data_IF_719477888466
#
_entry.id   IF_719477888466
#
_cell.length_a   1.000
_cell.length_b   1.000
_cell.length_c   1.000
_cell.angle_alpha   90.00
_cell.angle_beta   90.00
_cell.angle_gamma   90.00
#
_symmetry.space_group_name_H-M   'P 1'
#
loop_
_entity.id
_entity.type
_entity.pdbx_description
1 polymer ?
#
# COMPACT_ATOMS: atom_id res chain seq x y z
N UNK A 1 -1.42 24.21 -11.73
CA UNK A 1 -3.20 24.29 -12.00
C UNK A 1 -3.93 23.66 -10.74
N UNK A 2 -5.31 24.02 -10.30
CA UNK A 2 -6.13 23.16 -9.68
C UNK A 2 -7.00 22.41 -10.08
N UNK A 3 -7.39 21.24 -9.72
CA UNK A 3 -8.36 20.60 -10.38
C UNK A 3 -9.12 19.79 -9.02
N UNK A 4 -10.00 19.15 -9.49
CA UNK A 4 -10.56 18.31 -8.73
C UNK A 4 -10.79 16.52 -9.13
N UNK A 5 -10.28 15.50 -8.17
CA UNK A 5 -9.89 14.55 -8.82
C UNK A 5 -10.92 13.27 -8.17
N UNK A 6 -11.77 12.43 -8.79
CA UNK A 6 -12.43 11.63 -8.51
C UNK A 6 -11.68 10.16 -9.33
N UNK A 7 -12.49 8.66 -8.65
CA UNK A 7 -12.02 7.39 -9.01
C UNK A 7 -12.03 7.55 -10.27
N UNK A 8 -11.50 6.72 -11.14
CA UNK A 8 -11.20 6.25 -12.33
C UNK A 8 -12.71 5.22 -12.96
N UNK A 9 -13.42 4.82 -11.55
CA UNK A 9 -14.75 4.18 -11.82
C UNK A 9 -15.62 5.37 -12.47
N UNK A 10 -15.66 6.07 -12.26
CA UNK A 10 -15.98 7.71 -13.45
C UNK A 10 -16.00 7.54 -14.57
N UNK A 11 -15.20 6.59 -14.78
CA UNK A 11 -14.54 6.70 -16.71
C UNK A 11 -16.05 5.91 -17.11
N UNK A 12 -16.47 6.70 -18.01
CA UNK A 12 -17.98 5.90 -18.87
C UNK A 12 -17.78 5.21 -19.69
N UNK A 13 -16.47 5.25 -20.37
CA UNK A 13 -16.23 4.08 -21.63
C UNK A 13 -15.27 3.04 -20.82
N UNK A 14 -15.09 2.63 -20.04
CA UNK A 14 -14.12 1.91 -19.36
C UNK A 14 -14.62 0.82 -18.94
N UNK A 15 -14.62 -0.75 -19.35
CA UNK A 15 -15.35 -2.06 -19.28
C UNK A 15 -14.46 -2.01 -17.69
N UNK A 16 -15.21 -3.04 -16.70
CA UNK A 16 -15.27 -3.63 -15.26
C UNK A 16 -13.87 -4.22 -15.50
N UNK A 17 -13.74 -4.87 -16.29
CA UNK A 17 -12.18 -5.67 -16.41
C UNK A 17 -11.29 -5.04 -16.61
N UNK A 18 -11.24 -3.76 -17.68
CA UNK A 18 -10.12 -2.78 -17.73
C UNK A 18 -9.88 -1.99 -16.52
N UNK A 19 -10.83 -1.74 -16.12
CA UNK A 19 -11.03 -0.59 -14.31
C UNK A 19 -10.28 -1.12 -13.52
N UNK A 20 -9.91 -2.92 -13.60
CA UNK A 20 -9.43 -3.21 -12.21
C UNK A 20 -7.93 -2.78 -12.40
N UNK A 21 -7.77 -3.14 -13.69
CA UNK A 21 -6.08 -3.18 -14.27
C UNK A 21 -5.49 -1.61 -14.33
N UNK A 22 -6.34 -0.56 -14.43
CA UNK A 22 -6.24 0.90 -14.78
C UNK A 22 -5.79 1.07 -13.07
N UNK A 23 -7.14 0.65 -12.06
CA UNK A 23 -6.49 0.72 -10.61
C UNK A 23 -5.38 0.51 -10.01
N UNK A 24 -4.32 -0.55 -10.71
CA UNK A 24 -3.36 -0.76 -10.35
C UNK A 24 -2.47 0.11 -10.75
N UNK A 25 -2.59 1.09 -11.39
CA UNK A 25 -1.53 1.67 -12.10
C UNK A 25 -1.24 3.54 -11.82
N UNK A 26 -0.49 4.11 -12.45
CA UNK A 26 -0.57 5.71 -12.07
C UNK A 26 -1.22 6.68 -12.87
N UNK A 27 -1.79 5.82 -14.00
CA UNK A 27 -2.34 6.16 -15.05
C UNK A 27 -3.88 7.30 -14.76
N UNK A 28 -3.51 8.18 -15.35
CA UNK A 28 -4.88 9.25 -15.20
C UNK A 28 -5.49 10.04 -16.08
N UNK A 29 -6.97 9.89 -16.49
CA UNK A 29 -7.37 11.04 -17.40
C UNK A 29 -7.83 12.07 -17.07
N UNK A 30 -7.72 12.88 -18.08
CA UNK A 30 -8.08 14.83 -18.14
C UNK A 30 -9.00 14.84 -18.84
N UNK A 31 -9.75 15.87 -18.58
CA UNK A 31 -10.74 16.52 -19.89
C UNK A 31 -9.86 16.83 -21.27
N UNK A 32 -10.65 15.82 -22.22
CA UNK A 32 -10.75 16.43 -23.86
C UNK A 32 -10.09 18.00 -23.91
N UNK A 33 -10.57 19.00 -23.24
CA UNK A 33 -10.16 20.49 -23.11
C UNK A 33 -8.72 20.49 -22.55
N UNK A 34 -8.20 19.72 -21.62
CA UNK A 34 -6.95 19.84 -20.97
C UNK A 34 -6.04 19.08 -21.79
N UNK A 35 -6.36 18.07 -22.08
CA UNK A 35 -5.33 16.93 -23.15
C UNK A 35 -4.36 17.82 -23.76
N UNK A 36 -4.71 18.74 -24.77
CA UNK A 36 -3.50 19.50 -25.77
C UNK A 36 -2.40 20.20 -25.15
N UNK A 37 -2.98 21.14 -23.67
CA UNK A 37 -2.38 21.98 -23.43
C UNK A 37 -1.45 21.36 -21.91
N UNK A 38 -2.10 20.25 -21.58
CA UNK A 38 -1.03 19.57 -20.56
C UNK A 38 -0.07 18.42 -21.18
N UNK A 39 -0.45 18.08 -22.49
CA UNK A 39 0.65 17.66 -23.30
C UNK A 39 1.47 18.38 -23.90
N UNK A 40 1.15 19.46 -24.26
CA UNK A 40 2.14 20.73 -25.01
C UNK A 40 3.16 20.18 -25.93
N UNK A 41 2.90 19.55 -27.20
CA UNK A 41 3.45 19.00 -28.48
C UNK A 41 4.73 18.18 -28.28
N UNK A 42 4.80 17.46 -26.77
CA UNK A 42 5.65 16.66 -26.09
C UNK A 42 5.73 15.47 -26.95
N UNK A 43 6.53 14.35 -27.73
CA UNK A 43 6.43 13.49 -28.15
C UNK A 43 7.25 12.14 -27.03
N UNK A 44 7.53 12.81 -25.88
CA UNK A 44 7.54 12.13 -25.05
C UNK A 44 6.52 11.83 -23.79
N UNK A 45 6.77 10.93 -22.53
CA UNK A 45 5.60 10.64 -21.66
C UNK A 45 6.30 12.07 -20.35
N UNK A 46 4.96 12.57 -19.85
CA UNK A 46 5.37 13.32 -18.89
C UNK A 46 4.85 12.73 -17.83
N UNK A 47 5.02 13.45 -16.53
CA UNK A 47 5.27 13.05 -15.23
C UNK A 47 4.55 14.20 -14.51
N UNK A 48 3.37 14.23 -14.04
CA UNK A 48 2.81 15.02 -13.27
C UNK A 48 2.71 14.90 -11.49
N UNK A 49 3.35 15.74 -11.18
CA UNK A 49 2.69 15.51 -9.46
C UNK A 49 1.71 16.49 -9.14
N UNK A 50 0.67 15.76 -8.63
CA UNK A 50 -0.42 15.86 -7.78
C UNK A 50 -0.31 16.06 -6.73
N UNK A 51 -0.44 17.31 -6.13
CA UNK A 51 -0.05 17.98 -4.64
C UNK A 51 -1.74 18.33 -3.91
N UNK A 52 -1.50 17.78 -2.54
CA UNK A 52 -2.65 18.85 -1.41
C UNK A 52 -2.39 18.39 -0.34
N UNK A 53 -2.07 19.66 0.22
CA UNK A 53 -1.09 20.11 1.08
C UNK A 53 0.59 19.35 1.15
N UNK A 54 0.62 18.27 2.05
CA UNK A 54 2.22 17.83 2.15
C UNK A 54 2.06 16.73 1.34
N UNK A 55 0.55 15.94 0.96
CA UNK A 55 0.30 15.02 0.27
C UNK A 55 0.88 15.18 -1.12
N UNK A 56 1.61 13.95 -1.60
CA UNK A 56 1.38 14.22 -3.63
C UNK A 56 1.60 12.80 -3.68
N UNK A 57 1.36 12.67 -5.17
CA UNK A 57 1.44 11.46 -6.35
C UNK A 57 1.87 12.03 -7.07
N UNK A 58 2.18 11.24 -7.82
CA UNK A 58 3.00 11.31 -9.43
C UNK A 58 2.60 9.69 -10.23
N UNK A 59 2.15 10.69 -11.39
CA UNK A 59 1.19 10.33 -11.93
C UNK A 59 1.19 10.51 -13.71
N UNK A 60 1.18 9.84 -15.06
CA UNK A 60 0.86 10.24 -16.07
C UNK A 60 -0.53 9.90 -16.56
N UNK A 61 -0.88 11.18 -17.76
CA UNK A 61 -1.95 11.22 -18.53
C UNK A 61 -1.67 9.53 -19.28
N UNK A 62 -2.68 8.80 -18.67
CA UNK A 62 -3.08 7.58 -20.07
C UNK A 62 -4.26 7.88 -20.71
N UNK A 63 -4.94 8.86 -20.53
CA UNK A 63 -5.88 9.20 -21.34
C UNK A 63 -6.69 10.30 -21.64
N UNK A 64 -8.20 10.26 -22.19
CA UNK A 64 -8.85 11.74 -21.72
C UNK A 64 -10.34 10.63 -21.42
N UNK A 65 -11.46 11.85 -20.79
CA UNK A 65 -13.02 12.13 -20.57
C UNK A 65 -13.62 12.98 -21.37
N UNK A 66 -15.04 12.55 -20.95
CA UNK A 66 -15.99 13.89 -21.80
C UNK A 66 -16.13 15.16 -20.79
N UNK A 67 -15.93 14.67 -19.55
CA UNK A 67 -16.69 15.03 -18.57
C UNK A 67 -16.17 16.85 -18.15
N UNK A 68 -15.35 16.85 -16.80
CA UNK A 68 -15.93 18.28 -16.79
C UNK A 68 -14.46 19.21 -17.17
N UNK A 69 -14.18 20.25 -17.50
CA UNK A 69 -12.79 21.07 -17.71
C UNK A 69 -11.28 20.50 -16.54
N UNK A 70 -11.95 20.95 -15.21
CA UNK A 70 -10.88 20.59 -14.52
C UNK A 70 -11.23 19.69 -13.77
N UNK A 71 -11.65 18.40 -13.81
CA UNK A 71 -11.59 17.24 -13.05
C UNK A 71 -10.57 16.16 -13.73
N UNK A 72 -10.21 15.75 -12.96
CA UNK A 72 -8.73 14.56 -13.18
C UNK A 72 -9.69 12.93 -12.57
N UNK A 73 -9.56 11.75 -13.29
CA UNK A 73 -9.93 11.05 -12.98
C UNK A 73 -8.45 10.07 -12.43
N UNK A 74 -8.48 9.54 -11.33
CA UNK A 74 -7.26 9.15 -10.89
C UNK A 74 -7.84 7.47 -10.25
N UNK A 75 -6.53 6.78 -9.82
CA UNK A 75 -6.86 5.30 -9.52
C UNK A 75 -6.96 5.52 -7.87
N UNK A 76 -7.85 4.55 -7.59
CA UNK A 76 -8.65 5.37 -6.23
C UNK A 76 -7.66 5.47 -5.09
N UNK A 77 -6.36 4.77 -5.10
CA UNK A 77 -4.94 4.60 -4.32
C UNK A 77 -4.99 6.27 -4.26
N UNK A 78 -4.65 6.99 -5.45
CA UNK A 78 -4.09 8.46 -5.76
C UNK A 78 -5.60 9.20 -4.98
N UNK A 79 -6.45 8.93 -4.87
CA UNK A 79 -7.47 9.49 -4.67
C UNK A 79 -7.70 9.54 -3.08
N UNK A 80 -7.54 8.48 -2.34
CA UNK A 80 -7.24 8.18 -1.06
C UNK A 80 -5.97 8.68 -0.79
N UNK A 81 -5.02 8.91 -1.01
CA UNK A 81 -3.88 9.68 -1.13
C UNK A 81 -4.34 11.36 -0.66
N UNK A 82 -4.38 12.05 -1.93
CA UNK A 82 -5.14 13.63 -1.62
C UNK A 82 -6.02 13.97 -1.17
N UNK A 83 -7.33 13.28 -1.44
CA UNK A 83 -8.73 13.11 -1.21
C UNK A 83 -9.27 13.62 -2.12
N UNK A 84 -10.52 12.94 -2.32
CA UNK A 84 -11.32 12.73 -3.78
C UNK A 84 -12.68 13.70 -3.23
N UNK A 85 -13.14 14.54 -4.32
CA UNK A 85 -14.33 15.35 -4.63
C UNK A 85 -14.25 16.68 -4.39
N UNK A 86 -13.77 17.02 -3.24
CA UNK A 86 -14.01 18.75 -2.37
C UNK A 86 -12.64 19.05 -2.53
N UNK A 87 -11.55 18.84 -2.35
CA UNK A 87 -10.49 19.34 -2.44
C UNK A 87 -9.61 19.28 -3.69
N UNK A 88 -9.10 20.82 -3.33
CA UNK A 88 -8.52 21.34 -4.75
C UNK A 88 -6.99 20.39 -4.63
N UNK A 89 -6.61 19.75 -5.82
CA UNK A 89 -5.15 19.17 -5.97
C UNK A 89 -4.68 19.99 -6.78
N UNK A 90 -3.12 20.42 -6.81
CA UNK A 90 -2.51 20.98 -7.31
C UNK A 90 -1.75 20.41 -8.88
N UNK A 91 -1.84 20.47 -9.62
CA UNK A 91 -1.23 19.73 -10.50
C UNK A 91 -0.03 21.00 -11.35
N UNK A 92 1.10 19.44 -11.51
CA UNK A 92 2.14 20.51 -11.96
C UNK A 92 3.21 19.77 -12.53
N UNK A 93 4.10 20.05 -13.82
CA UNK A 93 5.23 18.89 -14.22
C UNK A 93 6.09 18.47 -13.44
N UNK A 94 6.28 17.09 -13.29
CA UNK A 94 7.69 16.76 -12.45
C UNK A 94 8.08 15.91 -13.45
N UNK A 95 10.13 15.80 -12.97
CA UNK A 95 11.17 15.78 -13.83
C UNK A 95 11.81 14.64 -12.77
N UNK A 96 11.08 13.50 -12.23
CA UNK A 96 12.09 13.04 -10.96
C UNK A 96 12.73 12.05 -12.16
N UNK A 97 14.25 11.83 -11.44
CA UNK A 97 15.67 10.55 -12.52
C UNK A 97 14.77 9.83 -12.43
N UNK A 98 15.56 8.89 -13.22
CA UNK A 98 15.45 8.03 -13.81
C UNK A 98 16.52 6.98 -12.93
N UNK A 99 15.09 5.47 -12.01
CA UNK A 99 15.83 4.82 -11.58
C UNK A 99 15.31 3.53 -11.66
N UNK A 100 16.13 2.51 -11.33
CA UNK A 100 16.09 0.93 -11.83
C UNK A 100 16.19 -0.07 -10.76
N UNK A 101 15.60 0.78 -9.14
CA UNK A 101 15.84 -0.20 -8.09
C UNK A 101 14.71 0.07 -7.00
N UNK A 102 14.26 -0.47 -6.57
CA UNK A 102 13.25 -0.28 -5.02
C UNK A 102 12.85 -1.38 -4.50
N UNK A 103 12.96 -1.25 -3.34
CA UNK A 103 12.55 -2.25 -2.06
C UNK A 103 11.07 -1.88 -1.24
N UNK A 104 10.51 -2.93 -1.41
CA UNK A 104 9.20 -3.08 -0.89
C UNK A 104 8.65 -3.87 -0.04
N UNK A 105 7.35 -3.86 0.97
CA UNK A 105 7.35 -4.87 1.16
C UNK A 105 5.56 -5.22 1.21
N UNK A 106 5.13 -6.70 0.57
CA UNK A 106 4.36 -6.97 0.07
C UNK A 106 3.51 -7.06 1.22
N UNK A 107 2.05 -6.40 1.33
CA UNK A 107 0.98 -7.20 3.01
C UNK A 107 0.37 -8.72 2.47
N UNK A 108 0.73 -9.28 1.75
CA UNK A 108 0.34 -10.68 1.51
C UNK A 108 1.08 -11.33 0.94
N UNK A 109 1.67 -13.00 1.10
CA UNK A 109 2.33 -13.35 0.32
C UNK A 109 1.37 -14.37 -0.57
N UNK A 110 0.35 -13.38 -1.68
CA UNK A 110 -0.18 -14.21 -2.55
C UNK A 110 1.07 -14.27 -3.45
N UNK A 111 1.82 -12.99 -4.07
CA UNK A 111 2.33 -12.99 -4.88
C UNK A 111 3.89 -14.64 -5.06
N UNK A 112 3.55 -15.43 -4.20
CA UNK A 112 4.75 -16.20 -3.75
C UNK A 112 3.64 -17.60 -4.74
N UNK A 113 2.61 -17.44 -5.20
CA UNK A 113 2.26 -18.49 -5.85
C UNK A 113 2.39 -18.79 -7.59
N UNK A 114 2.70 -17.72 -7.72
CA UNK A 114 3.42 -17.42 -9.22
C UNK A 114 4.80 -18.48 -9.15
N UNK A 115 4.80 -18.65 -10.54
CA UNK A 115 6.43 -19.75 -10.72
C UNK A 115 7.57 -18.91 -10.99
N UNK A 116 7.67 -17.50 -10.98
CA UNK A 116 8.84 -16.87 -10.39
C UNK A 116 8.01 -15.23 -9.86
N UNK A 117 8.70 -15.28 -8.38
CA UNK A 117 7.39 -14.16 -7.84
C UNK A 117 7.88 -12.92 -8.20
N UNK A 118 9.45 -13.15 -8.39
CA UNK A 118 10.12 -11.49 -8.56
C UNK A 118 9.63 -11.28 -9.55
N UNK A 119 9.84 -11.67 -10.67
CA UNK A 119 9.22 -11.22 -12.35
C UNK A 119 7.78 -11.13 -12.28
N UNK A 120 7.42 -11.57 -11.41
CA UNK A 120 5.61 -11.50 -11.35
C UNK A 120 5.30 -10.13 -10.72
N UNK A 121 6.29 -9.60 -9.58
CA UNK A 121 5.64 -8.14 -9.04
C UNK A 121 6.89 -7.21 -10.19
N UNK A 122 7.77 -7.48 -10.80
CA UNK A 122 8.37 -6.67 -11.75
C UNK A 122 7.43 -5.84 -12.80
N UNK A 123 7.11 -7.45 -13.67
CA UNK A 123 5.77 -7.31 -14.31
C UNK A 123 4.59 -6.38 -14.00
N UNK A 124 4.60 -6.24 -12.55
CA UNK A 124 3.44 -5.29 -12.21
C UNK A 124 3.60 -4.16 -11.55
N UNK A 125 4.73 -3.34 -11.68
CA UNK A 125 4.95 -2.24 -11.82
C UNK A 125 5.73 -1.90 -13.26
N UNK A 126 5.63 -2.52 -14.58
CA UNK A 126 4.86 -1.83 -15.72
C UNK A 126 3.71 -1.07 -15.21
N UNK A 127 2.70 -1.09 -14.91
CA UNK A 127 1.82 -0.22 -14.51
C UNK A 127 1.88 0.68 -14.27
N UNK A 128 3.27 1.02 -13.93
CA UNK A 128 3.59 2.69 -12.98
C UNK A 128 4.84 3.03 -13.88
N UNK A 129 4.57 4.79 -14.15
CA UNK A 129 5.74 5.17 -14.50
C UNK A 129 6.22 5.71 -13.43
N UNK A 130 6.20 6.06 -12.12
CA UNK A 130 6.52 6.51 -11.26
C UNK A 130 6.63 6.05 -9.51
N UNK A 131 7.46 5.87 -8.92
CA UNK A 131 7.70 5.57 -8.04
C UNK A 131 8.33 6.48 -6.74
N UNK A 132 7.53 6.68 -5.89
CA UNK A 132 7.92 6.92 -4.63
C UNK A 132 8.32 6.75 -3.50
N UNK A 133 9.49 6.50 -2.10
CA UNK A 133 9.27 6.27 -1.36
C UNK A 133 7.95 6.59 -0.35
N UNK A 134 7.62 5.43 0.42
CA UNK A 134 6.66 5.26 1.98
C UNK A 134 4.76 5.59 1.15
N UNK A 135 4.99 5.28 -0.13
CA UNK A 135 3.72 4.96 -0.93
C UNK A 135 2.98 3.58 -0.37
N UNK A 136 1.71 3.19 -0.41
CA UNK A 136 1.43 1.87 -0.53
C UNK A 136 0.52 2.14 -1.57
N UNK A 137 0.87 0.96 -2.49
CA UNK A 137 0.56 0.75 -4.02
C UNK A 137 0.08 -0.50 -4.46
N UNK A 138 -1.62 -0.74 -4.91
CA UNK A 138 -1.79 -1.85 -5.36
C UNK A 138 -1.40 -2.31 -6.79
N UNK A 139 -0.64 -4.08 -6.85
CA UNK A 139 -0.17 -4.33 -8.07
C UNK A 139 -1.63 -5.41 -8.22
N UNK A 140 -1.68 -5.42 -9.77
CA UNK A 140 -2.39 -6.44 -10.49
C UNK A 140 -1.32 -7.94 -10.64
N UNK A 141 -0.92 -8.72 -9.58
CA UNK A 141 -0.07 -10.15 -10.04
C UNK A 141 -1.25 -11.13 -9.95
N UNK A 142 -1.14 -12.09 -11.33
CA UNK A 142 -1.77 -13.04 -12.09
C UNK A 142 -3.36 -12.56 -11.73
N UNK A 143 -3.49 -12.29 -11.66
CA UNK A 143 -5.15 -10.99 -12.00
C UNK A 143 -5.76 -11.60 -10.51
N UNK A 144 -4.79 -10.88 -9.54
CA UNK A 144 -5.77 -10.49 -8.19
C UNK A 144 -4.89 -9.15 -7.71
N UNK A 145 -5.60 -8.45 -6.49
CA UNK A 145 -4.60 -7.37 -6.45
C UNK A 145 -3.99 -8.02 -4.75
N UNK A 146 -2.38 -7.03 -5.10
CA UNK A 146 -2.19 -7.30 -3.67
C UNK A 146 -1.56 -5.94 -3.56
N UNK A 147 -1.29 -5.50 -1.90
CA UNK A 147 -0.90 -3.94 -1.84
C UNK A 147 0.56 -4.03 -1.61
N UNK A 148 1.47 -3.40 -1.56
CA UNK A 148 2.63 -3.28 -1.57
C UNK A 148 2.92 -1.42 -0.95
N UNK A 149 3.87 -1.65 0.35
CA UNK A 149 4.46 -0.80 0.62
C UNK A 149 6.06 -0.54 -0.06
N UNK A 150 6.09 0.79 -0.89
CA UNK A 150 7.09 1.19 -1.09
C UNK A 150 8.05 1.68 -0.15
N UNK A 151 9.41 1.00 0.38
CA UNK A 151 10.33 1.54 1.66
C UNK A 151 10.93 2.64 0.81
N UNK A 152 11.96 2.22 -0.42
CA UNK A 152 13.38 2.92 -0.10
C UNK A 152 12.98 2.41 -2.18
N UNK A 153 13.97 3.63 -2.70
CA UNK A 153 14.33 4.15 -4.00
C UNK A 153 15.45 4.32 -4.27
N UNK A 154 16.40 4.13 -5.20
CA UNK A 154 17.68 4.25 -5.91
C UNK A 154 17.90 5.66 -5.41
N UNK A 155 17.28 6.76 -5.91
CA UNK A 155 17.36 8.15 -6.33
C UNK A 155 17.15 8.27 -4.69
N UNK A 156 16.67 7.85 -3.47
CA UNK A 156 16.23 8.59 -2.10
C UNK A 156 15.47 9.10 -2.59
N UNK A 157 14.33 9.54 -3.50
CA UNK A 157 13.13 10.20 -3.19
C UNK A 157 12.09 9.58 -4.92
N UNK A 158 11.17 10.38 -5.19
CA UNK A 158 10.34 9.78 -6.34
C UNK A 158 11.35 9.53 -7.46
N UNK A 159 11.11 8.39 -8.51
CA UNK A 159 12.07 7.92 -9.71
C UNK A 159 11.16 7.80 -10.89
N UNK A 160 11.25 7.70 -11.82
CA UNK A 160 10.86 7.02 -13.54
C UNK A 160 11.58 6.57 -13.53
N UNK A 161 10.81 4.95 -13.81
CA UNK A 161 10.83 3.74 -14.13
C UNK A 161 10.36 2.51 -15.82
N UNK A 162 9.92 4.20 -16.28
CA UNK A 162 9.33 3.87 -18.10
C UNK A 162 10.63 3.34 -18.56
N UNK A 163 10.85 2.60 -19.07
CA UNK A 163 11.91 1.83 -20.17
C UNK A 163 12.90 1.65 -19.70
N UNK A 164 12.80 1.27 -17.93
CA UNK A 164 14.30 0.52 -17.75
C UNK A 164 13.78 -1.13 -16.98
N UNK A 165 15.01 -1.81 -16.95
CA UNK A 165 14.85 -2.77 -16.14
C UNK A 165 14.41 -2.64 -14.90
N UNK A 166 13.54 -3.05 -13.82
CA UNK A 166 13.06 -3.06 -12.75
C UNK A 166 13.47 -3.94 -11.45
N UNK A 167 14.73 -3.63 -10.97
CA UNK A 167 14.96 -4.43 -9.20
C UNK A 167 14.15 -4.63 -8.63
N UNK A 168 13.38 -5.56 -8.02
CA UNK A 168 12.91 -5.32 -6.71
C UNK A 168 13.33 -6.32 -5.93
N UNK A 169 13.96 -5.35 -4.39
CA UNK A 169 14.38 -6.13 -3.45
C UNK A 169 12.79 -6.65 -2.19
N UNK A 170 12.52 -7.52 -2.05
CA UNK A 170 11.85 -7.65 -0.87
C UNK A 170 12.23 -7.66 0.69
N UNK A 171 11.74 -6.93 1.21
CA UNK A 171 12.23 -6.59 2.36
C UNK A 171 12.13 -7.81 3.08
N UNK A 172 13.29 -8.84 3.49
CA UNK A 172 13.57 -9.92 4.28
C UNK A 172 12.46 -10.13 5.44
N UNK A 173 11.47 -11.05 5.67
CA UNK A 173 11.23 -11.49 7.39
C UNK A 173 12.41 -11.15 8.37
N UNK A 174 12.09 -9.99 9.08
CA UNK A 174 12.93 -10.01 10.38
C UNK A 174 12.97 -11.37 10.74
N UNK A 175 13.63 -12.72 10.15
CA UNK A 175 13.91 -13.92 10.98
C UNK A 175 14.15 -13.10 12.82
N UNK A 176 13.21 -13.37 13.34
CA UNK A 176 12.87 -13.53 14.96
C UNK A 176 14.09 -14.40 15.56
N UNK A 177 15.29 -13.78 15.91
CA UNK A 177 16.23 -14.02 16.56
C UNK A 177 15.72 -15.91 17.07
N UNK A 178 16.46 -16.66 16.58
CA UNK A 178 15.66 -18.29 17.59
C UNK A 178 16.16 -18.03 18.91
N UNK A 179 14.91 -18.19 19.56
CA UNK A 179 15.49 -17.81 21.50
C UNK A 179 16.80 -18.31 21.62
N UNK A 180 17.78 -17.38 21.88
CA UNK A 180 18.94 -17.98 22.32
C UNK A 180 18.34 -18.92 23.65
N UNK A 181 18.99 -20.69 23.41
CA UNK A 181 18.82 -21.47 24.25
C UNK A 181 19.13 -21.13 25.34
N UNK A 182 18.51 -21.04 26.51
CA UNK A 182 19.00 -20.84 27.78
C UNK A 182 20.00 -22.19 28.15
N UNK A 183 21.47 -21.82 29.15
CA UNK A 183 21.62 -22.77 28.85
C UNK A 183 21.18 -23.30 29.97
N UNK A 184 21.51 -25.15 30.10
CA UNK A 184 20.73 -26.37 30.87
C UNK A 184 21.47 -26.16 31.97
N UNK A 185 21.01 -25.24 33.29
CA UNK A 185 21.09 -26.37 34.45
C UNK A 185 21.23 -27.41 35.00
N UNK A 186 22.40 -27.87 35.29
CA UNK A 186 22.66 -29.31 35.65
C UNK A 186 21.42 -29.51 36.89
N UNK A 187 20.80 -30.04 36.98
CA UNK A 187 20.46 -30.60 38.29
C UNK A 187 21.42 -31.45 38.59
N UNK A 188 21.37 -31.18 40.45
CA UNK A 188 22.26 -32.81 41.08
C UNK A 188 20.76 -32.57 42.25
N UNK A 189 20.57 -33.71 42.45
CA UNK A 189 20.15 -35.01 43.56
C UNK A 189 19.44 -33.96 44.83
N UNK A 190 18.80 -34.76 45.08
CA UNK A 190 17.70 -35.07 46.14
C UNK A 190 18.28 -35.48 47.62
N UNK A 191 17.67 -34.48 48.22
CA UNK A 191 17.86 -35.10 49.83
C UNK A 191 16.92 -35.24 50.62
N UNK A 192 16.32 -36.28 50.70
CA UNK A 192 14.55 -36.94 51.44
C UNK A 192 14.85 -36.09 53.03
N UNK A 193 14.03 -35.40 53.18
CA UNK A 193 13.40 -35.16 54.46
C UNK A 193 12.03 -35.54 54.77
N UNK A 194 11.29 -36.29 55.76
CA UNK A 194 10.25 -36.75 56.04
C UNK A 194 9.40 -36.24 57.19
N UNK A 195 8.10 -36.42 57.28
CA UNK A 195 7.32 -36.47 57.67
C UNK A 195 6.98 -34.75 58.86
N UNK A 196 5.63 -33.83 58.96
CA UNK A 196 4.40 -34.63 59.49
C UNK A 196 3.26 -33.78 58.80
N UNK A 197 2.00 -34.45 59.11
CA UNK A 197 0.74 -33.40 58.85
C UNK A 197 0.15 -33.92 60.09
N UNK A 198 -0.52 -32.65 60.43
CA UNK A 198 -1.83 -32.77 59.82
C UNK A 198 -2.56 -31.33 60.17
N UNK A 199 -3.74 -31.23 59.20
CA UNK A 199 -5.33 -31.00 59.51
C UNK A 199 -5.39 -29.30 60.03
N UNK A 200 -6.10 -28.03 59.38
CA UNK A 200 -6.86 -27.97 59.77
C UNK A 200 -7.72 -26.97 59.02
N UNK A 201 -8.79 -26.89 58.27
CA UNK A 201 -10.11 -25.94 58.18
C UNK A 201 -9.87 -24.56 57.26
N UNK A 202 -10.29 -24.68 56.03
CA UNK A 202 -10.57 -23.82 55.42
C UNK A 202 -11.87 -22.69 56.07
N UNK A 203 -12.08 -21.66 55.75
CA UNK A 203 -12.98 -20.48 56.04
C UNK A 203 -13.50 -20.21 54.55
N UNK A 204 -14.54 -20.69 53.90
CA UNK A 204 -15.68 -20.15 52.75
C UNK A 204 -16.00 -18.65 52.95
N UNK A 205 -15.37 -17.56 52.89
CA UNK A 205 -16.59 -16.39 52.52
C UNK A 205 -16.54 -16.13 51.31
N UNK A 206 -17.74 -15.78 50.88
CA UNK A 206 -18.24 -15.57 49.73
C UNK A 206 -19.08 -14.22 49.73
N UNK A 207 -18.65 -12.66 49.13
CA UNK A 207 -19.13 -11.51 49.08
C UNK A 207 -20.24 -11.88 47.88
N UNK A 208 -21.46 -11.96 48.22
CA UNK A 208 -23.11 -12.08 47.38
C UNK A 208 -22.79 -10.49 47.09
N UNK A 209 -23.42 -10.65 45.35
CA UNK A 209 -23.61 -9.50 44.79
C UNK A 209 -24.78 -8.78 45.04
N UNK A 210 -24.88 -7.44 45.25
CA UNK A 210 -26.16 -7.06 45.43
C UNK A 210 -26.43 -6.27 44.17
N UNK A 211 -26.84 -7.21 42.95
CA UNK A 211 -27.44 -6.45 42.04
C UNK A 211 -29.09 -6.77 41.64
N UNK A 212 -29.74 -5.62 42.25
CA UNK A 212 -31.27 -5.99 41.55
C UNK A 212 -31.57 -5.79 39.84
N UNK A 213 -32.24 -6.82 39.57
CA UNK A 213 -32.72 -6.85 38.24
C UNK A 213 -34.04 -6.41 38.10
N UNK A 214 -34.40 -5.14 36.87
CA UNK A 214 -35.33 -5.17 35.93
C UNK A 214 -35.39 -5.87 34.98
N UNK A 215 -36.53 -6.52 34.85
CA UNK A 215 -36.99 -7.30 33.64
C UNK A 215 -37.86 -6.12 32.88
N UNK A 216 -37.32 -6.13 31.53
CA UNK A 216 -38.20 -5.76 30.72
C UNK A 216 -39.44 -6.79 30.50
N UNK A 217 -40.31 -6.22 30.12
CA UNK A 217 -41.94 -6.40 29.85
C UNK A 217 -42.30 -5.61 28.44
#
# INVERSE_FOLDING_TARGET
>A
MQYTVYPTCYHETISDLELERRECSDGIYVSVEQFGALMADSDEMIVYRLRHGEREAYVHISGTHQGERYVVLAPPWVCGLLGCGDELVTVERAYPGIGSRIKIRPHSTEYTQADDPVEALQRAFEAYSCIAPGMELPLMVNGRQLVVDVLETNGGGPICIRGVELEVEIQGEVVAAAPETEPAVPEPEAEAANFDEPMFAAPVHNPRFPGVGRRLS
#
